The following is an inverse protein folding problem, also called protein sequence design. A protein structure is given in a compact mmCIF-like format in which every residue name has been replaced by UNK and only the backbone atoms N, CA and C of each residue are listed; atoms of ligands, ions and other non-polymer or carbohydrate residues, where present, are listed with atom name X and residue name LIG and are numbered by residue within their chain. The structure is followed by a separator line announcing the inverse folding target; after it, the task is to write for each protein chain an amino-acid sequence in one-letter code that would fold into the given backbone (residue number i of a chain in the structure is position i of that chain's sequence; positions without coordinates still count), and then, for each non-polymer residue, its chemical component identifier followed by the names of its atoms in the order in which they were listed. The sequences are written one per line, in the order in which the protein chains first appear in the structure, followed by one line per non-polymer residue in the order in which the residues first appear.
data_IF_989690147100
#
_entry.id   IF_989690147100
#
_cell.length_a   1.000
_cell.length_b   1.000
_cell.length_c   1.000
_cell.angle_alpha   90.00
_cell.angle_beta   90.00
_cell.angle_gamma   90.00
#
_symmetry.space_group_name_H-M   'P 1'
#
loop_
_entity.id
_entity.type
_entity.pdbx_description
1 polymer ?
#
# COMPACT_ATOMS: atom_id res chain seq x y z
N UNK A 1 -2.00 -17.96 0.30
CA UNK A 1 -2.64 -16.84 0.66
C UNK A 1 -1.77 -15.52 -0.09
N UNK A 2 -2.26 -14.60 -0.58
CA UNK A 2 -1.55 -13.39 -1.66
C UNK A 2 -1.56 -12.62 -0.20
N UNK A 3 -0.76 -11.50 -0.28
CA UNK A 3 -0.39 -10.76 1.09
C UNK A 3 0.21 -9.72 -0.13
N UNK A 4 -0.60 -8.60 0.12
CA UNK A 4 -0.29 -6.94 0.07
C UNK A 4 -0.19 -6.17 1.04
N UNK A 5 1.19 -5.82 0.94
CA UNK A 5 1.70 -4.87 1.83
C UNK A 5 1.44 -3.33 1.23
N UNK A 6 0.79 -2.66 1.57
CA UNK A 6 1.13 -1.56 1.08
C UNK A 6 1.56 -0.02 2.40
N UNK A 7 2.87 0.26 1.90
CA UNK A 7 3.98 0.48 2.58
C UNK A 7 4.41 2.32 1.98
N UNK A 8 4.89 2.71 2.83
CA UNK A 8 5.17 4.52 2.41
C UNK A 8 6.30 4.55 3.59
N UNK A 9 7.41 6.11 3.24
CA UNK A 9 7.96 6.35 4.18
C UNK A 9 7.31 8.05 4.74
N UNK A 10 5.67 8.25 4.07
CA UNK A 10 5.06 9.45 4.67
C UNK A 10 3.67 9.43 4.35
N UNK A 11 2.73 9.91 5.52
CA UNK A 11 2.15 9.97 5.54
C UNK A 11 0.87 10.85 4.68
N UNK A 12 -0.37 9.96 3.90
CA UNK A 12 -1.18 11.09 3.00
C UNK A 12 -0.59 11.30 2.04
N UNK A 13 -0.16 10.19 1.23
CA UNK A 13 0.37 9.89 -0.27
C UNK A 13 -0.10 9.76 -0.92
N UNK A 14 -1.40 9.02 -0.41
CA UNK A 14 -2.22 7.84 -0.80
C UNK A 14 -2.56 6.22 -0.80
N UNK A 15 -2.00 5.63 0.40
CA UNK A 15 -1.76 4.37 0.63
C UNK A 15 -3.42 3.84 0.90
N UNK A 16 -4.10 4.58 1.82
CA UNK A 16 -5.78 4.10 1.58
C UNK A 16 -6.16 3.94 0.51
N UNK A 17 -6.00 4.79 -0.74
CA UNK A 17 -6.40 5.03 -1.65
C UNK A 17 -6.42 3.51 -2.09
N UNK A 18 -4.92 3.57 -2.31
CA UNK A 18 -4.27 1.79 -3.12
C UNK A 18 -5.04 0.48 -2.36
N UNK A 19 -4.89 0.68 -1.08
CA UNK A 19 -5.93 -0.75 -0.43
C UNK A 19 -7.13 -0.71 -0.59
N UNK A 20 -7.73 0.58 -1.08
CA UNK A 20 -8.99 0.85 -1.53
C UNK A 20 -9.38 0.29 -2.96
N UNK A 21 -8.83 0.56 -3.60
CA UNK A 21 -8.66 0.38 -5.26
C UNK A 21 -8.58 -1.43 -5.74
N UNK A 22 -7.22 -2.04 -4.55
CA UNK A 22 -6.70 -3.35 -4.48
C UNK A 22 -7.72 -4.33 -4.25
N UNK A 23 -8.72 -3.37 -2.66
CA UNK A 23 -9.46 -4.52 -2.20
C UNK A 23 -10.95 -4.72 -3.22
N UNK A 24 -11.02 -3.33 -3.60
CA UNK A 24 -12.51 -3.21 -4.11
C UNK A 24 -12.29 -4.38 -5.94
N UNK A 25 -10.85 -4.55 -6.29
CA UNK A 25 -10.65 -5.48 -7.71
C UNK A 25 -11.08 -7.32 -7.18
N UNK A 26 -10.14 -7.21 -6.16
CA UNK A 26 -10.13 -8.57 -5.52
C UNK A 26 -11.50 -8.90 -5.19
N UNK A 27 -12.53 -7.93 -4.66
CA UNK A 27 -13.76 -8.27 -4.19
C UNK A 27 -14.69 -8.58 -5.53
N UNK A 28 -14.39 -7.58 -6.75
CA UNK A 28 -15.40 -7.52 -8.07
C UNK A 28 -14.50 -8.91 -8.82
N UNK A 29 -13.58 -9.78 -8.57
CA UNK A 29 -12.77 -10.38 -9.36
C UNK A 29 -12.63 -11.83 -8.79
N UNK A 30 -12.62 -11.95 -7.64
CA UNK A 30 -12.23 -12.66 -6.96
C UNK A 30 -13.65 -13.72 -6.19
N UNK A 31 -14.71 -13.76 -6.04
CA UNK A 31 -15.63 -13.41 -5.46
C UNK A 31 -15.72 -15.32 -4.72
N UNK A 32 -15.21 -16.06 -5.36
CA UNK A 32 -15.03 -17.35 -4.63
C UNK A 32 -14.11 -17.02 -3.36
N UNK A 33 -12.86 -16.12 -3.45
CA UNK A 33 -12.27 -15.87 -2.03
C UNK A 33 -12.74 -14.39 -1.15
N UNK A 34 -12.64 -15.04 0.44
CA UNK A 34 -13.00 -13.49 1.27
C UNK A 34 -11.42 -12.49 1.21
N UNK A 35 -11.35 -11.68 1.54
CA UNK A 35 -10.61 -10.37 2.00
C UNK A 35 -10.62 -10.39 3.38
N UNK A 36 -9.15 -9.83 3.94
CA UNK A 36 -9.34 -9.32 5.26
C UNK A 36 -8.16 -8.30 5.04
N UNK A 37 -8.26 -7.24 5.61
CA UNK A 37 -7.83 -5.53 5.70
C UNK A 37 -7.40 -5.81 7.45
N UNK A 38 -5.99 -5.68 6.90
CA UNK A 38 -5.31 -5.04 8.91
C UNK A 38 -4.70 -3.98 8.59
N UNK A 39 -5.73 -3.02 8.96
CA UNK A 39 -5.20 -1.80 9.27
C UNK A 39 -4.26 -0.79 10.43
N UNK A 40 -2.73 -1.21 10.09
CA UNK A 40 -2.04 -1.27 11.03
C UNK A 40 -1.45 0.65 10.91
N UNK A 41 -2.05 1.55 10.25
CA UNK A 41 -2.05 2.79 10.69
C UNK A 41 -3.06 3.29 11.99
N UNK A 42 -2.47 2.66 13.16
CA UNK A 42 -3.27 2.90 14.12
C UNK A 42 -4.16 4.09 14.77
N UNK A 43 -3.12 5.36 14.40
CA UNK A 43 -3.53 6.77 15.09
C UNK A 43 -4.30 7.29 14.10
N UNK A 44 -4.56 6.57 13.03
CA UNK A 44 -5.82 7.03 12.27
C UNK A 44 -7.11 6.11 11.46
N UNK A 45 -6.49 4.99 11.73
CA UNK A 45 -7.36 4.18 11.38
C UNK A 45 -8.04 4.25 9.76
N UNK A 46 -7.45 4.38 9.29
CA UNK A 46 -8.32 5.17 7.75
C UNK A 46 -8.82 4.01 7.08
N UNK A 47 -8.05 3.34 6.51
CA UNK A 47 -8.92 1.84 6.20
C UNK A 47 -9.98 1.33 6.80
N UNK A 48 -10.01 1.40 8.05
CA UNK A 48 -10.73 0.58 8.66
C UNK A 48 -12.19 1.65 8.92
N UNK A 49 -11.34 2.97 9.28
CA UNK A 49 -12.70 3.83 9.68
C UNK A 49 -13.78 3.79 8.25
N UNK A 50 -13.30 3.62 6.75
CA UNK A 50 -13.67 3.65 5.98
C UNK A 50 -14.75 2.55 5.69
N UNK A 51 -14.14 1.66 6.03
CA UNK A 51 -14.57 0.23 5.58
C UNK A 51 -15.40 -0.31 6.51
N UNK A 52 -15.31 0.55 7.81
CA UNK A 52 -16.48 -0.22 8.61
C UNK A 52 -17.32 0.34 9.34
N UNK A 53 -17.78 1.44 8.55
CA UNK A 53 -18.54 3.08 8.71
C UNK A 53 -19.74 2.48 8.55
N UNK A 54 -20.75 2.50 9.84
CA UNK A 54 -22.57 2.09 9.86
C UNK A 54 -22.46 0.34 9.32
N UNK A 55 -21.42 -0.26 8.64
CA UNK A 55 -21.50 -1.94 8.13
C UNK A 55 -20.29 -3.06 9.02
N UNK A 56 -20.02 -2.41 10.43
CA UNK A 56 -20.01 -3.68 11.22
C UNK A 56 -20.93 -4.32 10.99
N UNK A 57 -20.54 -5.64 10.60
CA UNK A 57 -21.49 -7.20 10.93
C UNK A 57 -20.69 -8.08 12.50
N UNK A 58 -21.75 -8.39 12.85
CA UNK A 58 -21.85 -9.48 14.25
C UNK A 58 -20.96 -8.94 14.77
N UNK A 59 -20.17 -10.17 16.40
CA UNK A 59 -19.36 -9.44 16.80
C UNK A 59 -18.13 -9.80 16.71
N UNK A 60 -16.96 -8.68 16.99
CA UNK A 60 -15.72 -8.41 16.60
C UNK A 60 -15.07 -9.94 17.59
N UNK A 61 -14.30 -10.69 16.38
CA UNK A 61 -13.31 -11.44 17.30
C UNK A 61 -11.96 -10.76 17.17
N UNK A 62 -10.83 -11.49 18.31
CA UNK A 62 -9.50 -10.57 18.41
C UNK A 62 -8.49 -11.35 18.46
N UNK A 63 -7.08 -11.12 17.72
CA UNK A 63 -6.23 -11.55 17.99
C UNK A 63 -5.30 -10.75 18.87
N UNK A 64 -4.57 -12.32 20.25
CA UNK A 64 -3.72 -11.54 21.19
C UNK A 64 -2.53 -12.58 21.36
N UNK A 65 -1.45 -12.23 21.94
CA UNK A 65 -0.43 -12.89 21.51
C UNK A 65 -0.27 -13.73 22.76
N UNK A 66 -0.44 -14.85 22.61
CA UNK A 66 -0.03 -15.90 23.94
C UNK A 66 1.24 -15.83 24.58
N UNK A 67 1.66 -16.50 25.60
CA UNK A 67 2.42 -16.81 26.58
C UNK A 67 4.59 -17.07 25.73
N UNK A 68 3.96 -17.75 24.85
CA UNK A 68 5.06 -17.58 23.84
C UNK A 68 5.17 -16.34 22.56
N UNK A 69 4.56 -15.65 22.61
CA UNK A 69 4.43 -14.39 21.63
C UNK A 69 3.82 -14.63 20.50
N UNK A 70 3.33 -16.20 19.98
CA UNK A 70 2.12 -16.19 18.65
C UNK A 70 0.95 -15.78 18.95
N UNK A 71 0.36 -15.23 17.65
CA UNK A 71 -0.94 -14.80 18.08
C UNK A 71 -2.16 -16.22 17.46
N UNK A 72 -2.74 -15.89 18.81
CA UNK A 72 -3.48 -16.80 18.53
C UNK A 72 -5.44 -15.85 18.74
N UNK A 73 -6.51 -16.61 18.35
CA UNK A 73 -7.96 -15.89 18.76
C UNK A 73 -8.64 -16.12 19.39
N UNK A 74 -9.12 -14.85 19.85
CA UNK A 74 -9.55 -15.22 21.06
C UNK A 74 -11.12 -13.65 20.44
N UNK A 75 -12.02 -15.22 21.61
CA UNK A 75 -13.54 -14.17 21.15
C UNK A 75 -14.16 -13.38 22.36
N UNK A 76 -13.22 -13.44 23.58
CA UNK A 76 -14.36 -12.45 24.50
C UNK A 76 -12.91 -11.34 24.42
N UNK A 77 -13.50 -10.01 24.11
CA UNK A 77 -12.96 -8.22 24.73
C UNK A 77 -11.99 -8.80 26.28
N UNK A 78 -10.86 -8.51 26.04
CA UNK A 78 -9.92 -7.99 27.07
C UNK A 78 -8.66 -7.21 27.23
N UNK A 79 -8.18 -6.85 27.80
CA UNK A 79 -7.37 -5.31 27.87
C UNK A 79 -6.18 -6.44 27.68
N UNK A 80 -5.65 -7.28 27.25
CA UNK A 80 -4.60 -8.15 26.23
C UNK A 80 -4.99 -8.49 24.94
N UNK A 81 -5.94 -8.30 24.41
CA UNK A 81 -6.18 -8.24 23.26
C UNK A 81 -5.46 -7.27 22.08
N UNK A 82 -4.50 -7.80 21.15
CA UNK A 82 -3.78 -6.80 20.30
C UNK A 82 -4.66 -6.24 19.23
N UNK A 83 -5.42 -6.91 18.28
CA UNK A 83 -6.10 -6.71 17.39
C UNK A 83 -7.43 -6.87 17.38
N UNK A 84 -8.25 -6.16 16.86
CA UNK A 84 -10.07 -6.43 16.86
C UNK A 84 -10.07 -6.56 15.33
N UNK A 85 -11.50 -7.70 15.00
CA UNK A 85 -11.17 -8.42 13.66
C UNK A 85 -13.11 -7.84 13.29
N UNK A 86 -13.37 -7.87 12.56
CA UNK A 86 -15.15 -7.35 12.33
C UNK A 86 -15.33 -7.61 10.47
N UNK A 87 -16.41 -8.78 10.78
CA UNK A 87 -16.62 -8.64 9.29
C UNK A 87 -17.76 -7.57 9.05
N UNK A 88 -17.59 -7.48 7.68
CA UNK A 88 -18.11 -5.70 6.87
C UNK A 88 -18.83 -6.48 5.65
N UNK A 89 -19.34 -5.47 3.99
CA UNK A 89 -19.58 -6.28 3.29
C UNK A 89 -19.51 -4.99 2.19
N UNK A 90 -19.35 -5.05 0.75
CA UNK A 90 -19.36 -4.33 -0.34
C UNK A 90 -20.10 -4.93 -1.18
N UNK A 91 -20.59 -3.80 -2.22
CA UNK A 91 -21.92 -4.06 -3.19
C UNK A 91 -20.80 -4.48 -3.99
N UNK A 92 -21.84 -5.57 -4.79
CA UNK A 92 -21.34 -5.79 -6.47
C UNK A 92 -21.98 -5.23 -7.57
N UNK A 93 -20.99 -4.41 -8.61
CA UNK A 93 -21.91 -4.07 -9.53
C UNK A 93 -21.66 -2.29 -9.33
N UNK A 94 -22.97 -1.85 -10.93
CA UNK A 94 -22.97 -0.77 -11.44
C UNK A 94 -23.33 0.78 -10.43
N UNK A 95 -24.32 0.06 -9.53
CA UNK A 95 -25.30 1.04 -8.82
C UNK A 95 -24.93 0.11 -6.99
N UNK A 96 -24.80 1.03 -6.25
CA UNK A 96 -24.53 0.85 -4.50
C UNK A 96 -25.65 0.81 -4.19
N UNK A 97 -26.19 -0.82 -3.55
CA UNK A 97 -27.07 -0.81 -2.53
C UNK A 97 -28.36 -1.71 -3.27
N UNK A 98 -27.98 -1.86 -5.01
CA UNK A 98 -28.65 -3.01 -5.31
C UNK A 98 -28.27 -4.81 -5.90
N UNK A 99 -26.69 -4.45 -5.63
CA UNK A 99 -26.03 -5.48 -6.09
C UNK A 99 -25.84 -6.71 -4.80
N UNK A 100 -25.42 -7.69 -5.04
CA UNK A 100 -25.39 -9.19 -4.32
C UNK A 100 -24.17 -8.75 -3.00
N UNK A 101 -24.22 -8.90 -1.91
CA UNK A 101 -23.23 -8.21 -0.72
C UNK A 101 -21.96 -9.21 -1.29
N UNK A 102 -20.86 -8.60 -0.85
CA UNK A 102 -19.56 -9.51 -0.74
C UNK A 102 -19.23 -9.30 0.49
N UNK A 103 -18.69 -10.08 1.66
CA UNK A 103 -18.69 -9.96 2.51
C UNK A 103 -17.07 -10.14 2.57
N UNK A 104 -16.62 -9.59 4.48
CA UNK A 104 -14.86 -9.69 3.95
C UNK A 104 -14.45 -9.04 5.16
N UNK A 105 -13.34 -9.14 5.74
CA UNK A 105 -13.44 -8.66 7.33
C UNK A 105 -11.95 -7.33 7.10
N UNK A 106 -12.34 -6.63 8.64
CA UNK A 106 -11.63 -5.42 8.54
C UNK A 106 -10.89 -5.54 10.26
N UNK A 107 -9.95 -5.45 10.48
CA UNK A 107 -9.26 -5.35 11.67
C UNK A 107 -8.10 -4.33 11.85
N UNK A 108 -8.08 -4.11 13.28
CA UNK A 108 -7.02 -3.06 13.44
C UNK A 108 -6.52 -3.06 14.80
N UNK A 109 -5.68 -2.65 15.12
CA UNK A 109 -4.78 -2.54 16.69
C UNK A 109 -5.57 -2.24 17.56
N UNK A 110 -5.95 -2.55 18.76
CA UNK A 110 -6.53 -1.94 19.99
C UNK A 110 -5.41 -0.74 20.47
N UNK A 111 -4.50 -1.38 20.50
CA UNK A 111 -3.09 -0.11 20.96
C UNK A 111 -2.52 0.59 19.75
N UNK A 112 -3.14 1.71 19.16
CA UNK A 112 -2.71 2.59 17.78
C UNK A 112 -1.05 3.01 18.07
N UNK A 113 -0.25 2.81 18.93
CA UNK A 113 1.24 3.02 18.84
C UNK A 113 1.99 1.82 19.25
N UNK A 114 1.17 0.68 19.14
CA UNK A 114 2.17 -0.67 18.85
C UNK A 114 2.79 -0.68 18.18
N UNK A 115 4.11 -0.70 17.91
CA UNK A 115 5.26 -0.69 16.66
C UNK A 115 5.81 -2.13 16.24
N UNK A 116 5.54 -2.25 15.25
CA UNK A 116 5.86 -3.86 14.96
C UNK A 116 7.52 -3.21 14.15
N UNK A 117 8.29 -4.39 14.81
CA UNK A 117 10.26 -4.57 14.04
C UNK A 117 9.82 -6.02 13.38
N UNK A 118 10.85 -6.23 12.68
CA UNK A 118 11.07 -7.18 11.34
C UNK A 118 10.20 -8.69 12.13
N UNK A 119 10.67 -9.04 13.29
CA UNK A 119 10.43 -10.09 14.09
C UNK A 119 8.42 -10.28 14.36
N UNK A 120 8.35 -9.13 14.99
CA UNK A 120 7.03 -8.96 15.60
C UNK A 120 5.75 -9.11 14.35
N UNK A 121 6.42 -8.34 13.15
CA UNK A 121 5.76 -8.16 11.92
C UNK A 121 5.81 -9.30 11.18
N UNK A 122 6.44 -10.19 11.46
CA UNK A 122 6.75 -11.87 10.72
C UNK A 122 5.35 -12.59 11.31
N UNK A 123 5.96 -12.65 13.01
CA UNK A 123 4.91 -13.27 13.92
C UNK A 123 3.78 -12.63 13.51
N UNK A 124 3.23 -11.79 13.52
CA UNK A 124 1.71 -11.19 13.05
C UNK A 124 1.38 -12.11 11.73
N UNK A 125 1.80 -11.63 10.24
CA UNK A 125 1.48 -12.46 9.47
C UNK A 125 1.35 -14.05 9.88
N UNK A 126 2.49 -14.46 10.11
CA UNK A 126 2.24 -16.23 10.54
C UNK A 126 1.03 -16.47 11.73
N UNK A 127 0.58 -15.39 12.54
CA UNK A 127 -0.47 -15.61 13.48
C UNK A 127 -1.93 -15.53 12.75
N UNK A 128 -1.83 -14.36 12.11
CA UNK A 128 -3.36 -14.41 10.86
C UNK A 128 -3.16 -15.27 9.72
N UNK A 129 -2.16 -15.91 9.16
CA UNK A 129 -1.95 -17.03 8.27
C UNK A 129 -2.42 -18.62 9.34
N UNK A 130 -2.00 -19.01 10.49
CA UNK A 130 -2.60 -20.20 11.67
C UNK A 130 -3.70 -19.77 11.79
N UNK A 131 -4.32 -18.95 12.28
CA UNK A 131 -6.20 -18.19 12.43
C UNK A 131 -7.00 -18.03 11.84
N UNK A 132 -6.40 -17.86 10.48
CA UNK A 132 -7.27 -17.29 9.33
C UNK A 132 -8.64 -17.94 9.25
N UNK A 133 -8.54 -19.34 9.41
CA UNK A 133 -9.99 -20.14 9.74
C UNK A 133 -10.70 -20.10 10.21
N UNK A 134 -10.08 -19.71 11.80
CA UNK A 134 -10.94 -19.90 12.95
C UNK A 134 -11.55 -18.48 12.95
N UNK A 135 -10.61 -17.15 12.81
CA UNK A 135 -11.04 -16.28 11.82
C UNK A 135 -12.70 -16.00 11.43
N UNK A 136 -12.57 -16.52 9.96
CA UNK A 136 -13.36 -17.52 9.17
C UNK A 136 -14.62 -17.88 9.55
N UNK A 137 -14.62 -18.76 10.34
CA UNK A 137 -15.52 -19.36 10.69
C UNK A 137 -16.52 -18.38 11.98
N UNK A 138 -15.97 -17.64 12.92
CA UNK A 138 -16.27 -17.37 14.34
C UNK A 138 -16.86 -16.13 13.21
N UNK A 139 -16.37 -15.28 12.40
CA UNK A 139 -16.99 -14.06 11.66
C UNK A 139 -18.08 -14.31 11.07
N UNK A 140 -18.42 -16.19 10.72
CA UNK A 140 -19.73 -16.57 9.88
C UNK A 140 -19.44 -16.22 8.39
N UNK A 141 -18.06 -16.38 7.79
CA UNK A 141 -17.72 -16.01 6.35
C UNK A 141 -17.65 -17.19 5.66
N UNK A 142 -18.04 -17.09 4.46
CA UNK A 142 -18.36 -18.74 3.65
C UNK A 142 -17.13 -18.51 3.07
N UNK A 143 -16.27 -17.84 2.30
CA UNK A 143 -15.55 -18.06 1.68
C UNK A 143 -14.10 -18.19 2.49
N UNK A 144 -12.65 -18.83 1.67
CA UNK A 144 -11.70 -18.76 2.90
C UNK A 144 -10.74 -17.36 2.72
N UNK A 145 -9.97 -17.09 3.31
CA UNK A 145 -8.96 -15.96 3.48
C UNK A 145 -7.86 -15.93 2.33
N UNK A 146 -8.03 -15.82 1.36
CA UNK A 146 -6.92 -16.00 0.00
C UNK A 146 -6.60 -14.60 -0.25
N UNK A 147 -6.70 -12.80 0.22
CA UNK A 147 -6.68 -11.98 0.00
C UNK A 147 -5.94 -11.52 1.49
N UNK A 148 -5.08 -11.65 1.68
CA UNK A 148 -4.95 -10.34 2.74
C UNK A 148 -4.11 -8.71 2.23
N UNK A 149 -4.38 -7.95 3.20
CA UNK A 149 -4.14 -6.53 2.52
C UNK A 149 -3.77 -5.65 4.26
N UNK A 150 -2.55 -5.40 4.62
CA UNK A 150 -1.70 -4.95 5.17
C UNK A 150 -1.61 -3.24 4.48
N UNK A 151 -2.54 -2.70 5.21
CA UNK A 151 -2.01 -0.78 5.15
C UNK A 151 -1.39 -0.77 6.40
N UNK A 152 -0.22 0.07 6.21
CA UNK A 152 0.79 0.03 7.14
C UNK A 152 1.10 1.95 6.99
N UNK A 153 1.29 2.26 7.91
CA UNK A 153 2.42 3.67 8.18
C UNK A 153 3.95 3.09 8.42
N UNK A 154 4.41 2.13 8.74
CA UNK A 154 5.46 1.59 9.01
C UNK A 154 6.27 1.43 7.38
N UNK A 155 7.57 1.85 7.16
CA UNK A 155 8.56 1.93 6.23
C UNK A 155 8.63 0.47 6.23
N UNK A 156 9.16 0.12 5.25
CA UNK A 156 9.34 -1.32 4.71
C UNK A 156 10.53 -1.82 5.54
N UNK A 157 11.69 -0.70 5.51
CA UNK A 157 12.98 -1.31 6.03
C UNK A 157 12.60 -0.97 7.80
N UNK A 158 11.68 -0.95 8.61
CA UNK A 158 10.92 -0.95 10.03
C UNK A 158 10.52 -2.75 9.87
N UNK A 159 9.74 -3.57 8.94
CA UNK A 159 9.01 -4.48 9.11
C UNK A 159 10.30 -5.29 8.45
N UNK A 160 11.20 -5.46 7.44
CA UNK A 160 12.13 -5.90 7.07
C UNK A 160 13.32 -5.55 7.18
N UNK A 161 14.72 -6.16 7.17
CA UNK A 161 15.83 -6.44 7.51
C UNK A 161 16.45 -6.25 6.46
N UNK A 162 17.66 -5.24 6.69
CA UNK A 162 18.85 -6.13 5.22
C UNK A 162 19.77 -7.18 5.75
N UNK A 163 19.68 -7.76 7.13
CA UNK A 163 19.91 -9.14 7.25
C UNK A 163 19.10 -9.98 6.84
N UNK A 164 19.30 -10.39 5.64
CA UNK A 164 18.81 -12.08 5.23
C UNK A 164 18.73 -13.22 6.36
N UNK A 165 19.40 -13.44 7.15
CA UNK A 165 19.80 -14.27 7.65
C UNK A 165 19.24 -14.90 9.07
N UNK A 166 18.85 -13.75 9.55
CA UNK A 166 17.95 -13.83 11.16
C UNK A 166 16.95 -13.66 10.59
N UNK A 167 16.31 -12.95 9.97
CA UNK A 167 14.87 -12.12 10.35
C UNK A 167 13.85 -12.66 9.38
N UNK A 168 14.56 -13.83 8.00
CA UNK A 168 14.01 -14.08 6.90
C UNK A 168 13.37 -15.41 7.30
N UNK A 169 13.93 -16.34 8.02
CA UNK A 169 13.78 -17.92 8.10
C UNK A 169 12.24 -17.97 7.95
N UNK A 170 11.34 -17.29 8.50
CA UNK A 170 9.89 -17.74 8.33
C UNK A 170 9.31 -17.61 7.00
N UNK A 171 10.34 -16.79 6.37
CA UNK A 171 9.73 -16.89 5.09
C UNK A 171 10.60 -18.03 3.63
N UNK A 172 11.09 -18.36 4.09
CA UNK A 172 12.51 -19.43 3.75
C UNK A 172 11.89 -20.76 3.75
N UNK A 173 12.72 -22.02 2.90
CA UNK A 173 12.53 -23.42 3.23
C UNK A 173 12.00 -23.59 4.54
N UNK A 174 10.91 -24.44 4.90
CA UNK A 174 10.85 -25.15 5.99
C UNK A 174 9.67 -24.21 7.14
N UNK A 175 10.11 -22.28 6.65
CA UNK A 175 9.13 -21.24 7.15
C UNK A 175 7.76 -21.50 7.16
N UNK A 176 6.79 -20.56 8.05
CA UNK A 176 5.87 -20.85 8.43
C UNK A 176 5.26 -19.97 6.93
N UNK A 177 6.10 -19.07 5.89
CA UNK A 177 5.44 -18.23 4.98
C UNK A 177 5.76 -18.67 4.03
N UNK A 178 7.12 -20.01 3.91
CA UNK A 178 7.09 -19.82 2.29
C UNK A 178 6.21 -20.15 1.52
N UNK A 179 5.40 -20.61 1.60
CA UNK A 179 4.55 -20.46 -0.11
C UNK A 179 3.09 -19.53 -0.20
N UNK A 180 2.90 -18.55 0.51
CA UNK A 180 2.88 -17.23 0.33
C UNK A 180 3.65 -16.86 -0.48
N UNK A 181 2.63 -15.59 -1.05
CA UNK A 181 2.45 -15.07 -1.86
C UNK A 181 2.96 -13.29 -1.65
N UNK A 182 3.97 -12.93 -1.41
CA UNK A 182 3.76 -11.52 -0.76
C UNK A 182 4.89 -10.55 -1.74
N UNK A 183 3.25 -9.49 -1.69
CA UNK A 183 3.42 -8.41 -2.70
C UNK A 183 3.68 -7.16 -1.63
N UNK A 184 4.65 -6.09 -2.03
CA UNK A 184 5.26 -5.23 -1.14
C UNK A 184 4.74 -3.66 -2.19
N UNK A 185 3.30 -3.23 -2.17
CA UNK A 185 3.75 -1.66 -2.22
C UNK A 185 4.10 -1.08 -2.11
N UNK A 186 4.85 -0.14 -2.67
CA UNK A 186 5.84 0.80 -1.90
C UNK A 186 5.45 2.31 -2.56
N UNK A 187 4.84 2.88 -1.84
CA UNK A 187 4.39 4.36 -2.70
C UNK A 187 5.81 5.28 -1.95
N UNK A 188 6.70 5.82 -3.50
CA UNK A 188 7.71 6.32 -3.37
C UNK A 188 7.10 8.10 -3.31
N UNK A 189 8.42 8.24 -2.02
CA UNK A 189 8.24 10.46 -1.97
C UNK A 189 9.66 10.73 -2.79
N UNK A 190 9.41 11.77 -2.90
CA UNK A 190 10.48 12.61 -3.79
C UNK A 190 12.15 12.36 -3.28
N UNK A 191 11.70 13.04 -1.96
CA UNK A 191 13.23 13.09 -1.11
C UNK A 191 14.22 11.71 -1.15
N UNK A 192 13.27 10.58 -0.83
CA UNK A 192 13.49 9.44 -0.59
C UNK A 192 13.98 8.69 -2.28
N UNK A 193 13.22 9.50 -3.56
CA UNK A 193 13.99 9.39 -4.68
C UNK A 193 15.56 10.39 -4.74
N UNK A 194 15.53 11.04 -4.35
CA UNK A 194 16.34 12.39 -4.66
C UNK A 194 17.90 11.44 -3.51
N UNK A 195 17.73 11.19 -2.57
CA UNK A 195 18.45 10.57 -1.95
C UNK A 195 18.73 9.32 -2.59
N UNK A 196 18.20 8.01 -3.11
CA UNK A 196 19.16 7.15 -4.40
C UNK A 196 19.56 7.97 -5.25
N UNK A 197 19.40 8.44 -6.13
CA UNK A 197 19.82 9.72 -7.24
C UNK A 197 21.16 10.69 -7.25
N UNK A 198 21.64 10.64 -5.68
CA UNK A 198 21.96 12.11 -5.42
C UNK A 198 24.14 10.82 -5.62
N UNK A 199 25.19 12.00 -5.69
CA UNK A 199 26.43 11.72 -6.13
C UNK A 199 27.04 10.86 -4.82
N UNK A 200 26.67 11.48 -3.72
CA UNK A 200 27.13 11.00 -2.39
C UNK A 200 25.77 10.07 -1.55
N UNK A 201 26.18 8.61 -1.33
CA UNK A 201 25.28 7.32 -1.47
C UNK A 201 25.31 7.90 0.05
N UNK A 202 23.96 8.52 0.58
CA UNK A 202 23.53 9.06 1.92
C UNK A 202 23.55 7.61 2.60
N UNK A 203 23.33 7.43 4.34
CA UNK A 203 22.98 5.60 5.04
C UNK A 203 21.49 5.43 4.93
N UNK A 204 20.34 6.55 4.61
CA UNK A 204 19.50 6.32 3.92
C UNK A 204 19.17 5.24 2.80
N UNK A 205 20.01 5.60 2.02
CA UNK A 205 19.83 5.33 0.67
C UNK A 205 20.57 3.90 0.72
N UNK A 206 21.84 3.57 1.29
CA UNK A 206 22.11 2.11 1.83
C UNK A 206 21.26 1.66 1.99
N UNK A 207 20.20 1.95 3.57
CA UNK A 207 19.28 0.87 4.46
C UNK A 207 18.54 0.66 3.08
N UNK A 208 18.19 1.72 3.02
CA UNK A 208 16.92 1.18 1.25
C UNK A 208 17.28 0.00 0.46
N UNK A 209 18.50 0.07 0.08
CA UNK A 209 18.92 -0.94 -1.31
C UNK A 209 19.46 -1.86 -0.80
N UNK A 210 19.89 -1.74 0.89
CA UNK A 210 20.28 -3.50 1.32
C UNK A 210 18.86 -4.15 1.84
N UNK A 211 17.98 -3.97 2.00
CA UNK A 211 16.73 -4.01 2.36
C UNK A 211 15.93 -4.50 1.15
N UNK A 212 16.03 -3.59 0.30
CA UNK A 212 15.12 -4.17 -0.62
C UNK A 212 16.01 -5.63 -1.67
N UNK A 213 17.60 -5.01 -1.50
CA UNK A 213 17.85 -6.78 -2.14
C UNK A 213 17.66 -7.58 -1.54
N UNK A 214 17.74 -7.59 -0.07
CA UNK A 214 17.88 -8.96 0.89
C UNK A 214 16.34 -9.29 0.74
N UNK A 215 14.86 -8.57 0.91
CA UNK A 215 13.70 -8.96 0.43
C UNK A 215 13.60 -9.51 -1.13
N UNK A 216 14.11 -9.20 -1.75
CA UNK A 216 13.84 -9.56 -3.51
C UNK A 216 14.83 -10.97 -3.52
N UNK A 217 16.12 -11.55 -2.46
CA UNK A 217 16.77 -12.39 -2.43
C UNK A 217 15.40 -13.47 -1.52
N UNK A 218 15.02 -12.88 -0.76
CA UNK A 218 14.37 -13.87 0.29
C UNK A 218 12.88 -14.28 0.23
N UNK A 219 12.18 -13.16 -0.78
CA UNK A 219 10.90 -13.27 -1.17
C UNK A 219 10.18 -13.50 -2.29
N UNK A 220 10.92 -14.79 -3.03
CA UNK A 220 10.97 -15.18 -4.11
C UNK A 220 9.96 -15.60 -4.80
N UNK A 221 8.64 -15.63 -4.98
CA UNK A 221 7.59 -15.79 -5.22
C UNK A 221 7.66 -17.41 -6.24
N UNK A 222 6.98 -18.47 -5.32
CA UNK A 222 6.98 -19.96 -5.74
C UNK A 222 6.16 -19.89 -7.47
N UNK A 223 5.40 -19.15 -7.95
CA UNK A 223 4.91 -19.14 -9.19
C UNK A 223 4.78 -18.52 -10.35
N UNK A 224 5.76 -17.64 -10.63
CA UNK A 224 6.34 -17.57 -11.70
C UNK A 224 7.61 -17.26 -11.67
N UNK A 225 8.08 -18.80 -12.62
CA UNK A 225 9.11 -19.36 -12.73
C UNK A 225 9.01 -19.93 -14.30
N UNK A 226 10.41 -19.21 -15.13
CA UNK A 226 10.95 -19.24 -16.13
C UNK A 226 11.91 -18.84 -16.15
N UNK A 227 11.87 -17.46 -15.80
CA UNK A 227 12.97 -16.81 -16.56
C UNK A 227 13.88 -15.56 -14.99
N UNK A 228 13.63 -15.87 -14.15
CA UNK A 228 14.25 -15.13 -12.87
C UNK A 228 13.76 -13.74 -12.70
N UNK A 229 12.24 -13.21 -13.37
CA UNK A 229 11.93 -11.94 -13.05
C UNK A 229 10.45 -11.59 -12.31
N UNK A 230 10.58 -11.97 -11.31
CA UNK A 230 9.31 -11.77 -10.37
C UNK A 230 9.98 -11.39 -8.65
N UNK A 231 9.66 -10.02 -8.78
CA UNK A 231 10.11 -9.26 -7.80
C UNK A 231 8.73 -8.65 -6.63
N UNK A 232 9.11 -9.04 -5.16
CA UNK A 232 8.11 -8.50 -4.66
C UNK A 232 7.73 -7.27 -4.44
N UNK A 233 8.44 -6.43 -4.68
CA UNK A 233 8.36 -5.28 -4.88
C UNK A 233 7.80 -4.39 -6.16
N UNK A 234 6.31 -4.04 -5.73
CA UNK A 234 5.72 -3.17 -6.49
C UNK A 234 6.11 -0.96 -6.51
N UNK A 235 6.43 -1.02 -7.62
CA UNK A 235 6.62 0.69 -7.49
C UNK A 235 5.92 1.30 -7.70
N UNK A 236 5.18 2.11 -7.14
CA UNK A 236 3.70 3.31 -6.82
C UNK A 236 4.20 4.59 -7.19
N UNK A 237 3.96 5.26 -8.23
CA UNK A 237 4.05 6.36 -8.07
C UNK A 237 2.86 7.34 -7.98
N UNK A 238 2.21 7.62 -6.69
CA UNK A 238 1.41 9.07 -6.52
C UNK A 238 2.01 10.46 -6.73
N UNK A 239 0.97 11.13 -7.57
CA UNK A 239 1.23 12.93 -7.92
C UNK A 239 1.40 13.46 -6.05
N UNK A 240 0.70 12.90 -5.36
CA UNK A 240 0.76 13.31 -3.74
C UNK A 240 2.21 13.30 -3.39
N UNK A 241 3.21 12.55 -3.82
CA UNK A 241 4.28 11.86 -3.24
C UNK A 241 5.40 12.45 -4.13
N UNK A 242 5.39 12.98 -5.57
CA UNK A 242 6.18 13.52 -6.19
C UNK A 242 6.35 14.82 -6.11
N UNK A 243 5.28 15.73 -5.36
CA UNK A 243 5.46 17.30 -4.94
C UNK A 243 6.08 17.40 -3.42
N UNK A 244 7.26 18.50 -3.84
CA UNK A 244 7.86 19.08 -2.33
C UNK A 244 6.79 20.38 -1.52
N UNK A 245 6.65 19.81 -0.54
CA UNK A 245 6.40 21.24 0.24
C UNK A 245 7.16 22.32 0.18
N UNK A 246 8.22 22.98 -0.59
CA UNK A 246 9.25 23.92 -0.48
C UNK A 246 9.29 24.32 -2.10
N UNK A 247 8.79 23.91 -3.11
CA UNK A 247 8.69 24.52 -4.50
C UNK A 247 8.09 26.21 -4.30
N UNK A 248 9.63 26.78 -4.83
CA UNK A 248 9.23 28.41 -5.04
C UNK A 248 8.30 29.03 -5.66
N UNK A 249 7.16 29.57 -5.66
CA UNK A 249 5.73 30.78 -6.14
C UNK A 249 6.44 31.44 -7.09
N UNK A 250 7.25 30.83 -8.13
CA UNK A 250 7.63 31.45 -9.42
C UNK A 250 8.61 30.57 -10.15
N UNK A 251 9.03 29.53 -9.99
CA UNK A 251 9.76 28.49 -10.72
C UNK A 251 9.10 27.43 -12.02
N UNK A 252 7.69 27.04 -11.45
CA UNK A 252 7.25 26.19 -11.84
C UNK A 252 6.27 26.34 -13.26
N UNK A 253 6.70 25.47 -14.10
CA UNK A 253 5.37 25.83 -15.00
C UNK A 253 5.17 24.72 -15.49
N UNK A 254 4.18 24.50 -16.79
CA UNK A 254 3.33 23.36 -17.19
C UNK A 254 2.61 22.50 -16.48
N UNK A 255 2.58 21.49 -16.27
CA UNK A 255 1.61 20.71 -15.69
C UNK A 255 2.18 20.03 -14.01
N UNK A 256 3.21 20.67 -13.83
CA UNK A 256 3.75 20.65 -12.20
C UNK A 256 3.26 21.65 -11.52
N UNK A 257 3.12 23.13 -12.42
CA UNK A 257 2.17 23.99 -12.14
C UNK A 257 1.01 23.35 -11.56
N UNK A 258 0.31 22.57 -12.42
CA UNK A 258 -1.29 22.31 -12.05
C UNK A 258 -0.97 21.57 -11.10
N UNK A 259 -0.62 20.71 -11.27
CA UNK A 259 0.04 19.53 -10.31
C UNK A 259 0.05 20.17 -8.28
N UNK A 260 1.09 21.53 -8.55
CA UNK A 260 1.26 21.68 -7.39
C UNK A 260 0.21 23.25 -6.77
N UNK A 261 -0.56 23.59 -7.53
CA UNK A 261 -1.73 24.17 -7.38
C UNK A 261 -3.14 23.25 -6.87
N UNK A 262 -2.84 21.81 -7.22
CA UNK A 262 -4.20 21.05 -7.03
C UNK A 262 -3.82 20.66 -5.56
N UNK A 263 -2.83 20.33 -5.62
CA UNK A 263 -1.98 19.95 -3.91
C UNK A 263 -2.26 21.09 -3.04
N UNK A 264 -1.76 22.41 -3.31
CA UNK A 264 -2.39 23.69 -2.62
C UNK A 264 -3.64 24.12 -2.32
N UNK A 265 -4.56 23.96 -3.54
CA UNK A 265 -5.70 24.22 -3.51
C UNK A 265 -6.73 23.08 -3.19
N UNK A 266 -5.77 22.10 -3.00
CA UNK A 266 -6.89 20.98 -2.44
C UNK A 266 -8.02 20.55 -3.24
N UNK A 267 -7.89 19.97 -4.58
CA UNK A 267 -8.44 19.83 -5.90
C UNK A 267 -8.41 18.55 -6.42
N UNK A 268 -9.17 17.88 -6.97
CA UNK A 268 -8.93 16.67 -7.27
C UNK A 268 -7.97 16.75 -9.04
N UNK A 269 -7.42 15.95 -9.40
CA UNK A 269 -6.06 16.28 -10.78
C UNK A 269 -6.08 15.58 -11.23
N UNK A 270 -5.76 15.15 -12.88
CA UNK A 270 -5.11 13.80 -13.37
C UNK A 270 -4.05 14.31 -13.65
N UNK A 271 -3.00 13.97 -13.31
CA UNK A 271 -1.15 14.11 -13.90
C UNK A 271 -1.03 13.85 -15.49
N UNK A 272 -1.38 13.84 -16.68
CA UNK A 272 -0.72 13.56 -17.94
C UNK A 272 0.23 12.71 -18.15
N UNK A 273 1.47 13.30 -17.51
CA UNK A 273 2.89 12.48 -17.61
C UNK A 273 2.66 11.25 -16.97
N UNK A 274 1.84 11.03 -15.09
CA UNK A 274 1.68 9.29 -15.24
C UNK A 274 0.48 8.89 -15.80
N UNK A 275 -0.60 9.78 -16.37
CA UNK A 275 -1.49 8.93 -17.42
C UNK A 275 -0.87 8.66 -18.40
N UNK A 276 -0.02 8.93 -19.41
CA UNK A 276 0.80 8.69 -20.32
C UNK A 276 1.81 7.27 -19.90
N UNK A 277 2.07 7.28 -18.86
CA UNK A 277 2.83 6.33 -18.12
C UNK A 277 2.34 5.13 -18.32
N UNK A 278 0.88 5.10 -17.53
CA UNK A 278 -0.09 4.10 -17.19
C UNK A 278 -0.61 3.53 -18.37
N UNK A 279 -0.69 4.29 -20.16
CA UNK A 279 -0.81 3.64 -20.78
C UNK A 279 0.34 2.96 -21.43
N UNK A 280 1.44 3.16 -21.54
CA UNK A 280 2.28 2.61 -22.13
C UNK A 280 2.15 0.66 -22.00
N UNK A 281 2.67 0.07 -23.24
CA UNK A 281 2.44 -1.34 -22.83
C UNK A 281 2.62 -1.56 -22.17
N UNK A 282 2.47 -2.73 -21.11
CA UNK A 282 3.11 -3.56 -20.07
C UNK A 282 4.66 -4.42 -20.81
N UNK A 283 5.81 -4.53 -20.38
CA UNK A 283 6.72 -4.88 -20.57
C UNK A 283 6.59 -6.34 -20.00
N UNK A 284 6.43 -7.47 -20.35
CA UNK A 284 5.41 -8.66 -19.94
C UNK A 284 7.04 -8.99 -18.59
N UNK A 285 8.14 -8.51 -18.22
CA UNK A 285 8.86 -9.00 -17.39
C UNK A 285 8.78 -7.40 -16.19
N UNK A 286 8.84 -8.45 -15.10
CA UNK A 286 9.46 -7.16 -13.77
C UNK A 286 10.76 -6.60 -13.82
N UNK A 287 11.18 -5.48 -12.86
CA UNK A 287 12.42 -5.28 -13.29
C UNK A 287 12.78 -5.45 -11.97
N UNK A 288 14.18 -5.31 -10.95
CA UNK A 288 14.78 -5.54 -9.96
C UNK A 288 14.74 -4.04 -9.56
N UNK A 289 14.52 -4.04 -8.12
CA UNK A 289 14.98 -2.80 -6.93
C UNK A 289 16.72 -2.52 -7.70
N UNK A 290 17.61 -2.68 -7.88
CA UNK A 290 18.69 -2.45 -8.03
C UNK A 290 18.52 -1.81 -10.00
N UNK A 291 18.21 -2.80 -10.83
CA UNK A 291 18.32 -2.12 -12.34
C UNK A 291 16.72 -1.11 -12.47
N UNK A 292 16.01 -1.04 -11.34
CA UNK A 292 15.47 0.43 -11.59
C UNK A 292 16.27 1.12 -10.73
N UNK A 293 16.87 1.27 -9.64
CA UNK A 293 17.63 3.05 -9.20
C UNK A 293 18.88 3.07 -10.35
N UNK A 294 19.02 2.08 -11.31
CA UNK A 294 20.29 2.37 -12.10
C UNK A 294 19.63 3.10 -13.11
N UNK A 295 18.49 2.65 -13.47
CA UNK A 295 17.73 3.34 -14.37
C UNK A 295 17.03 4.48 -14.30
N UNK A 296 16.58 5.47 -12.93
CA UNK A 296 16.57 6.42 -12.48
C UNK A 296 17.57 7.40 -12.10
N UNK A 297 18.68 7.04 -12.22
CA UNK A 297 20.15 7.47 -11.67
C UNK A 297 20.46 8.18 -13.10
N UNK A 298 20.53 7.04 -14.37
CA UNK A 298 20.93 7.58 -15.73
C UNK A 298 20.06 8.65 -16.17
N UNK A 299 18.65 8.35 -15.78
CA UNK A 299 17.52 9.25 -16.40
C UNK A 299 17.70 10.95 -15.70
N UNK A 300 18.21 10.44 -14.18
CA UNK A 300 18.66 11.80 -13.86
C UNK A 300 19.41 12.53 -14.27
N UNK A 301 20.41 12.24 -14.25
CA UNK A 301 21.71 12.66 -14.67
C UNK A 301 21.88 13.47 -15.99
N UNK A 302 21.15 12.45 -17.02
CA UNK A 302 20.64 13.33 -18.65
C UNK A 302 19.94 14.10 -18.38
N UNK A 303 19.00 14.64 -17.40
CA UNK A 303 18.46 15.73 -17.11
C UNK A 303 18.60 16.86 -16.12
N UNK A 304 19.90 16.42 -15.67
CA UNK A 304 20.38 17.28 -14.84
C UNK A 304 21.96 18.10 -15.58
N UNK A 305 22.33 17.65 -16.50
CA UNK A 305 23.19 18.32 -17.43
C UNK A 305 22.66 19.07 -18.00
N UNK A 306 21.37 19.42 -18.42
CA UNK A 306 20.94 20.07 -19.36
C UNK A 306 19.89 21.23 -18.48
N UNK A 307 19.89 20.94 -17.21
CA UNK A 307 18.81 22.20 -16.44
C UNK A 307 19.37 22.31 -14.59
N UNK A 308 19.28 23.64 -14.41
CA UNK A 308 19.51 23.79 -13.28
C UNK A 308 18.22 24.24 -12.55
N UNK A 309 17.13 23.33 -12.26
CA UNK A 309 15.77 23.80 -12.45
C UNK A 309 15.97 22.76 -10.63
N UNK A 310 14.88 23.32 -9.88
CA UNK A 310 14.91 22.19 -8.25
C UNK A 310 14.37 20.84 -8.80
N UNK A 311 15.37 20.12 -7.87
CA UNK A 311 15.40 18.89 -8.34
C UNK A 311 14.03 17.94 -8.61
N UNK A 312 13.36 18.46 -7.48
CA UNK A 312 11.84 17.98 -7.62
C UNK A 312 11.06 17.94 -8.87
N UNK A 313 11.07 18.94 -10.03
CA UNK A 313 10.27 19.36 -11.21
C UNK A 313 10.90 18.16 -12.34
N UNK A 314 12.18 17.70 -11.69
CA UNK A 314 12.81 16.96 -12.43
C UNK A 314 12.15 15.61 -12.37
N UNK A 315 11.23 15.15 -11.18
CA UNK A 315 10.75 13.78 -10.92
C UNK A 315 10.13 13.08 -12.35
N UNK A 316 9.27 13.67 -12.50
CA UNK A 316 7.75 13.38 -13.37
C UNK A 316 8.89 12.93 -14.81
N UNK A 317 9.54 14.08 -15.46
CA UNK A 317 10.51 13.66 -16.54
C UNK A 317 11.48 12.65 -16.37
N UNK A 318 12.34 12.19 -15.05
CA UNK A 318 12.78 10.83 -14.86
C UNK A 318 12.01 9.76 -15.07
N UNK A 319 11.25 9.59 -14.49
CA UNK A 319 10.27 8.76 -14.37
C UNK A 319 9.81 8.29 -16.16
N UNK A 320 9.86 9.42 -16.79
CA UNK A 320 8.89 9.26 -18.15
C UNK A 320 10.48 8.74 -19.10
N UNK A 321 11.66 9.36 -18.63
CA UNK A 321 13.30 8.88 -19.28
C UNK A 321 13.12 7.22 -18.97
N UNK A 322 13.20 7.35 -17.95
CA UNK A 322 13.37 5.40 -17.26
C UNK A 322 12.26 4.82 -17.55
N UNK A 323 11.62 5.28 -18.02
CA UNK A 323 9.96 4.46 -18.53
C UNK A 323 10.37 3.83 -19.94
N UNK A 324 11.27 4.84 -20.33
CA UNK A 324 11.42 4.73 -21.98
C UNK A 324 9.96 4.57 -22.94
N UNK A 325 9.81 3.61 -24.22
CA UNK A 325 8.77 2.86 -24.48
C UNK A 325 7.81 1.93 -24.29
N UNK A 326 8.36 1.42 -23.04
CA UNK A 326 7.98 0.21 -22.16
C UNK A 326 8.05 0.11 -20.69
N UNK A 327 7.10 0.47 -19.96
CA UNK A 327 6.98 0.40 -18.01
C UNK A 327 7.11 -1.25 -18.04
N UNK A 328 7.97 -1.99 -17.16
CA UNK A 328 8.11 -2.94 -16.36
C UNK A 328 6.83 -2.88 -15.52
N UNK A 329 6.26 -3.86 -15.40
CA UNK A 329 4.88 -4.22 -14.86
C UNK A 329 5.37 -3.97 -13.11
N UNK A 330 5.86 -4.20 -12.82
CA UNK A 330 6.01 -3.38 -11.39
C UNK A 330 6.28 -2.60 -10.68
N UNK A 331 6.27 -1.19 -12.19
CA UNK A 331 6.33 0.49 -12.13
C UNK A 331 5.11 0.76 -12.92
N UNK A 332 4.22 1.23 -11.17
CA UNK A 332 2.87 1.69 -10.98
C UNK A 332 2.13 3.29 -10.84
N UNK A 333 2.40 3.65 -12.33
CA UNK A 333 2.26 5.13 -12.08
C UNK A 333 0.25 5.67 -11.90
N UNK A 334 0.19 5.79 -10.87
CA UNK A 334 -1.07 6.45 -10.37
C UNK A 334 -1.30 7.97 -10.99
N UNK A 335 -2.13 8.37 -11.68
CA UNK A 335 -2.03 9.55 -12.19
C UNK A 335 -2.96 10.00 -11.41
N UNK A 336 -4.41 10.12 -10.78
CA UNK A 336 -5.13 10.72 -10.02
C UNK A 336 -4.70 10.90 -8.70
N UNK A 337 -4.95 12.59 -8.59
CA UNK A 337 -4.98 13.18 -7.33
C UNK A 337 -5.72 13.09 -6.98
N UNK A 338 -6.58 12.81 -5.27
CA UNK A 338 -7.47 13.00 -4.91
C UNK A 338 -7.02 13.69 -3.40
N UNK A 339 -7.86 14.89 -3.54
CA UNK A 339 -7.60 16.09 -2.35
C UNK A 339 -8.08 15.81 -0.58
N UNK A 340 -9.15 14.65 -1.25
CA UNK A 340 -9.88 13.76 0.53
C UNK A 340 -9.06 13.26 0.76
N UNK A 341 -7.97 12.77 -0.09
CA UNK A 341 -7.36 11.77 1.01
C UNK A 341 -6.26 11.55 0.53
N UNK A 342 -5.65 12.92 1.13
CA UNK A 342 -4.84 13.70 1.52
C UNK A 342 -4.69 13.96 2.62
N UNK A 343 -3.64 12.88 3.83
CA UNK A 343 -3.19 13.35 4.69
C UNK A 343 -4.94 13.70 5.82
N UNK A 344 -5.56 13.25 5.63
CA UNK A 344 -6.74 13.20 6.97
C UNK A 344 -6.22 12.66 8.17
N UNK A 345 -5.79 13.46 9.04
CA UNK A 345 -5.65 13.42 10.68
C UNK A 345 -6.65 14.03 10.86
N UNK A 346 -7.79 13.37 12.14
CA UNK A 346 -8.71 13.72 13.16
C UNK A 346 -8.81 14.71 13.23
N UNK A 347 -7.65 15.63 13.40
CA UNK A 347 -7.70 16.99 14.21
C UNK A 347 -8.12 18.27 13.61
N UNK A 348 -8.47 17.88 12.13
CA UNK A 348 -8.32 19.37 11.92
C UNK A 348 -9.35 19.63 10.42
N UNK A 349 -10.27 19.07 10.01
CA UNK A 349 -11.52 18.61 8.88
C UNK A 349 -12.27 17.93 9.34
N UNK A 350 -13.57 18.69 9.22
CA UNK A 350 -15.12 18.80 9.57
C UNK A 350 -15.05 16.94 8.50
N UNK A 351 -15.95 16.12 9.06
CA UNK A 351 -16.34 14.73 8.68
C UNK A 351 -15.45 14.22 7.46
N UNK A 352 -14.01 13.90 7.21
CA UNK A 352 -13.54 13.61 6.14
C UNK A 352 -14.01 12.21 5.36
N UNK A 353 -14.42 11.09 6.72
CA UNK A 353 -14.99 10.15 6.32
C UNK A 353 -15.73 10.84 4.92
N UNK A 354 -17.06 11.28 5.72
CA UNK A 354 -17.95 12.17 4.68
C UNK A 354 -17.64 12.36 3.08
N UNK A 355 -16.53 13.39 3.35
CA UNK A 355 -15.90 13.91 2.23
C UNK A 355 -15.23 11.87 0.81
N UNK A 356 -14.64 11.57 1.32
CA UNK A 356 -14.32 10.48 1.12
C UNK A 356 -14.97 9.61 0.57
N UNK A 357 -16.54 9.27 1.34
CA UNK A 357 -17.99 8.47 0.68
C UNK A 357 -18.46 9.12 -0.41
N UNK A 358 -18.18 10.41 -0.66
CA UNK A 358 -18.78 10.98 -2.12
C UNK A 358 -17.50 10.51 -2.95
N UNK A 359 -16.87 9.39 -3.04
CA UNK A 359 -15.66 9.64 -4.14
C UNK A 359 -16.08 8.27 -4.74
N UNK A 360 -16.11 8.04 -6.05
CA UNK A 360 -16.69 7.46 -7.23
C UNK A 360 -16.27 6.11 -6.48
N UNK A 361 -15.32 5.70 -6.34
CA UNK A 361 -14.74 4.48 -5.78
C UNK A 361 -15.62 4.32 -4.50
N UNK A 362 -15.31 4.90 -3.37
CA UNK A 362 -16.35 4.46 -2.48
C UNK A 362 -17.65 4.75 -2.82
N UNK A 363 -19.10 5.26 -3.44
CA UNK A 363 -19.63 5.33 -4.31
C UNK A 363 -20.40 3.95 -4.80
N UNK A 364 -19.40 3.29 -5.99
CA UNK A 364 -19.42 2.48 -6.22
C UNK A 364 -19.61 1.13 -5.53
N UNK A 365 -18.63 0.95 -4.88
CA UNK A 365 -18.18 -0.30 -3.90
C UNK A 365 -18.22 -0.65 -2.62
N UNK A 366 -18.40 0.64 -1.88
CA UNK A 366 -18.30 0.78 -0.78
C UNK A 366 -19.70 1.64 0.53
N UNK A 367 -20.44 2.28 -0.50
CA UNK A 367 -21.21 2.99 0.20
C UNK A 367 -22.80 2.37 -0.17
N UNK A 368 -23.64 2.65 0.80
CA UNK A 368 -24.67 1.99 1.13
C UNK A 368 -25.78 3.08 0.68
N UNK A 369 -25.66 3.20 -0.82
CA UNK A 369 -26.56 4.42 -0.78
C UNK A 369 -27.94 4.39 -0.68
N UNK A 370 -28.58 3.91 0.25
CA UNK A 370 -30.16 4.18 0.83
C UNK A 370 -29.90 5.26 1.88
N UNK A 371 -29.31 6.29 1.74
CA UNK A 371 -29.08 7.63 1.84
C UNK A 371 -30.44 8.30 1.42
N UNK A 372 -31.60 8.19 1.66
CA UNK A 372 -32.30 9.11 0.93
C UNK A 372 -32.36 10.52 2.26
#
# INVERSE_FOLDING_TARGET
MDWHIITSSKGGIGKTLLTLLLLAYYLENKRDASSLVIDLNGMNTDSAALLLYRKRGGKPVFLKKNTNGEYCLDTVESDTNEFEIYQTYSFSGVEAGKGDQIYYAVGYPSNPYVLHNPQSFANLLTGIKKEASNIQKNLGLTAPFEHIFIDTNYHFCNIFNQNANAHYTTYQAGGSLQEENITVWFLWVYRQLEKLTAERESREAKVVKSTATAMEACLKNNGCQSDGKSTPLKHVFSPAALVTSRAKEGSLTGSLKKLFDAVVGQYDYTVPELKKLAMLQPKENCISFEDWVKKLDIAYNTITDNNKEEHALLFLPILELAGGQQCPVNIIPLPVYQANLRQYTDKDRGDIVKSLRGMKIYQKYFSNLMEK
#
